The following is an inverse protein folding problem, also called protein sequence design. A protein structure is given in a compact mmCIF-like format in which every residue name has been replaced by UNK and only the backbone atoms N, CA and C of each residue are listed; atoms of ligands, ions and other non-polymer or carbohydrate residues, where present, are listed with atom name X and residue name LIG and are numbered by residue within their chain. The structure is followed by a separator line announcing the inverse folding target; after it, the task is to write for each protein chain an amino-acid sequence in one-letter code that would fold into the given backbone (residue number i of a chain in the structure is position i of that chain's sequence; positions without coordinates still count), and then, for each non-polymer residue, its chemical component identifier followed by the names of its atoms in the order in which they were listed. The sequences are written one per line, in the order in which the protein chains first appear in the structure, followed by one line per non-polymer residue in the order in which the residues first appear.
data_IF_564233241757
#
_entry.id   IF_564233241757
#
_cell.length_a   1.000
_cell.length_b   1.000
_cell.length_c   1.000
_cell.angle_alpha   90.00
_cell.angle_beta   90.00
_cell.angle_gamma   90.00
#
_symmetry.space_group_name_H-M   'P 1'
#
loop_
_entity.id
_entity.type
_entity.pdbx_description
1 polymer ?
#
# COMPACT_ATOMS: atom_id res chain seq x y z
N UNK A 1 3.23 -1.23 19.48
CA UNK A 1 4.03 -0.85 18.51
C UNK A 1 3.71 -1.40 17.37
N UNK A 2 4.10 -0.92 16.06
CA UNK A 2 3.30 -1.17 14.85
C UNK A 2 4.80 -1.54 14.10
N UNK A 3 4.32 -3.30 13.55
CA UNK A 3 5.34 -3.70 12.50
C UNK A 3 4.73 -3.21 11.19
N UNK A 4 5.64 -2.79 9.83
CA UNK A 4 5.34 -2.70 8.99
C UNK A 4 5.94 -4.15 8.36
N UNK A 5 5.07 -5.26 7.27
CA UNK A 5 5.94 -6.22 6.59
C UNK A 5 5.41 -6.02 5.30
N UNK A 6 6.33 -6.88 4.48
CA UNK A 6 6.38 -6.72 3.27
C UNK A 6 5.19 -8.03 2.77
N UNK A 7 4.11 -8.46 3.72
CA UNK A 7 3.53 -9.97 3.13
C UNK A 7 3.95 -10.96 3.15
N UNK A 8 5.59 -11.65 3.80
CA UNK A 8 6.03 -12.59 3.27
C UNK A 8 5.09 -13.73 4.33
N UNK A 9 5.00 -14.90 4.00
CA UNK A 9 4.31 -15.78 4.79
C UNK A 9 4.74 -16.60 5.95
N UNK A 10 4.14 -16.22 7.13
CA UNK A 10 4.48 -16.72 8.44
C UNK A 10 5.57 -15.72 9.14
N UNK A 11 5.93 -14.72 8.76
CA UNK A 11 6.52 -13.72 9.16
C UNK A 11 5.43 -13.09 10.07
N UNK A 12 4.24 -12.51 9.93
CA UNK A 12 3.16 -11.65 10.71
C UNK A 12 3.41 -12.81 12.06
N UNK A 13 3.18 -14.25 11.44
CA UNK A 13 3.08 -15.10 12.88
C UNK A 13 4.06 -15.35 13.66
N UNK A 14 5.21 -15.16 13.37
CA UNK A 14 6.40 -15.31 14.09
C UNK A 14 6.69 -13.99 14.96
N UNK A 15 6.25 -12.71 14.74
CA UNK A 15 6.46 -11.10 15.25
C UNK A 15 5.37 -11.62 16.26
N UNK A 16 4.25 -12.20 15.98
CA UNK A 16 3.21 -12.19 17.52
C UNK A 16 3.78 -13.61 18.14
N UNK A 17 4.53 -14.49 18.01
CA UNK A 17 4.85 -15.01 19.15
C UNK A 17 5.78 -14.11 20.18
N UNK A 18 6.26 -13.12 19.60
CA UNK A 18 7.47 -12.41 20.67
C UNK A 18 6.66 -11.24 20.88
N UNK A 19 6.17 -10.69 19.92
CA UNK A 19 5.37 -9.22 20.52
C UNK A 19 3.81 -9.46 20.69
N UNK A 20 3.44 -9.61 21.47
CA UNK A 20 1.73 -9.96 21.78
C UNK A 20 1.20 -8.85 21.49
N UNK A 21 1.38 -7.41 21.87
CA UNK A 21 1.08 -6.16 21.58
C UNK A 21 0.82 -5.08 20.17
N UNK A 22 1.82 -6.44 19.64
CA UNK A 22 2.36 -5.24 18.18
C UNK A 22 1.80 -5.50 16.76
N UNK A 23 0.96 -4.86 16.89
CA UNK A 23 -0.05 -4.37 15.59
C UNK A 23 0.86 -4.96 13.71
N UNK A 24 0.41 -5.72 13.49
CA UNK A 24 1.16 -5.81 11.92
C UNK A 24 0.16 -5.21 10.72
N UNK A 25 1.05 -4.72 10.05
CA UNK A 25 0.50 -4.04 8.99
C UNK A 25 1.65 -3.83 7.18
N UNK A 26 0.78 -4.20 6.63
CA UNK A 26 1.17 -4.32 4.95
C UNK A 26 2.21 -2.79 5.07
N UNK A 27 3.21 -3.03 4.97
CA UNK A 27 4.06 -1.99 4.34
C UNK A 27 3.77 -1.34 3.31
N UNK A 28 3.15 -0.15 3.33
CA UNK A 28 3.06 0.85 2.12
C UNK A 28 3.98 1.11 1.05
N UNK A 29 5.55 1.15 1.72
CA UNK A 29 6.12 1.42 0.56
C UNK A 29 6.54 0.41 -0.46
N UNK A 30 6.23 -1.13 0.44
CA UNK A 30 6.78 -2.01 -0.30
C UNK A 30 5.22 -2.41 -1.23
N UNK A 31 4.35 -2.51 -1.15
CA UNK A 31 3.06 -2.43 -1.60
C UNK A 31 3.52 -1.49 -3.20
N UNK A 32 3.34 -0.09 -2.74
CA UNK A 32 3.72 1.17 -3.99
C UNK A 32 4.97 0.43 -4.88
N UNK A 33 5.89 0.13 -4.62
CA UNK A 33 7.32 0.05 -5.24
C UNK A 33 7.14 -1.58 -6.29
N UNK A 34 5.89 -2.16 -5.48
CA UNK A 34 5.67 -4.06 -6.01
C UNK A 34 4.87 -3.36 -7.44
N UNK A 35 4.00 -2.56 -7.08
CA UNK A 35 2.52 -2.08 -7.84
C UNK A 35 3.70 -1.38 -8.81
N UNK A 36 4.42 -0.66 -9.07
CA UNK A 36 4.98 0.72 -10.06
C UNK A 36 6.00 -0.15 -10.92
N UNK A 37 6.75 -1.65 -10.39
CA UNK A 37 7.44 -2.39 -11.15
C UNK A 37 6.66 -3.00 -12.50
N UNK A 38 5.36 -2.94 -12.85
CA UNK A 38 4.47 -3.45 -14.00
C UNK A 38 3.90 -2.03 -14.82
N UNK A 39 4.50 -1.02 -14.32
CA UNK A 39 4.24 0.33 -15.03
C UNK A 39 4.77 1.00 -16.00
N UNK A 40 4.38 1.22 -17.60
CA UNK A 40 5.50 1.59 -18.25
C UNK A 40 5.95 3.18 -18.02
N UNK A 41 7.09 3.05 -18.48
CA UNK A 41 7.76 4.57 -17.88
C UNK A 41 7.01 5.71 -17.98
N UNK A 42 6.17 5.82 -19.50
CA UNK A 42 5.13 6.71 -19.94
C UNK A 42 4.21 7.25 -18.85
N UNK A 43 4.12 6.37 -18.27
CA UNK A 43 2.33 6.55 -17.34
C UNK A 43 2.88 6.98 -15.95
N UNK A 44 4.67 6.49 -15.52
CA UNK A 44 4.86 6.11 -14.13
C UNK A 44 4.64 7.45 -13.12
N UNK A 45 5.14 8.53 -13.60
CA UNK A 45 4.82 9.81 -13.04
C UNK A 45 3.37 9.95 -12.83
N UNK A 46 2.59 9.67 -13.56
CA UNK A 46 1.02 9.86 -13.23
C UNK A 46 0.36 8.82 -12.76
N UNK A 47 0.56 7.58 -12.71
CA UNK A 47 0.07 6.38 -11.81
C UNK A 47 0.77 7.00 -10.08
N UNK A 48 2.30 6.69 -10.04
CA UNK A 48 2.08 7.16 -8.87
C UNK A 48 2.07 8.51 -8.36
N UNK A 49 1.71 9.49 -9.20
CA UNK A 49 0.85 10.55 -8.13
C UNK A 49 -0.37 10.64 -7.95
N UNK A 50 -1.30 9.57 -8.26
CA UNK A 50 -2.15 9.02 -8.22
C UNK A 50 -2.27 8.30 -7.07
N UNK A 51 -1.55 6.93 -7.40
CA UNK A 51 -1.46 6.44 -6.29
C UNK A 51 -1.32 6.84 -4.81
N UNK A 52 -0.44 8.11 -5.14
CA UNK A 52 -0.11 8.86 -3.68
C UNK A 52 -1.21 9.47 -2.82
N UNK A 53 -2.06 10.13 -3.77
CA UNK A 53 -3.42 10.46 -3.23
C UNK A 53 -3.88 9.74 -2.01
N UNK A 54 -3.74 8.09 -2.41
CA UNK A 54 -4.53 7.01 -1.42
C UNK A 54 -3.67 7.29 -0.29
N UNK A 55 -2.55 7.27 -0.55
CA UNK A 55 -1.92 6.78 0.78
C UNK A 55 -1.45 8.56 1.85
N UNK A 56 -1.70 9.35 1.35
CA UNK A 56 -1.81 10.86 1.66
C UNK A 56 -3.11 11.10 2.32
N UNK A 57 -4.23 10.55 1.85
CA UNK A 57 -5.79 10.82 2.49
C UNK A 57 -5.68 11.07 4.13
N UNK A 58 -6.46 12.22 4.56
CA UNK A 58 -6.68 12.56 6.03
C UNK A 58 -7.73 11.07 6.92
N UNK A 59 -8.60 10.64 5.58
CA UNK A 59 -9.51 9.46 6.66
C UNK A 59 -9.74 8.28 5.74
N UNK A 60 -10.24 7.37 6.43
CA UNK A 60 -10.03 5.75 5.32
C UNK A 60 -11.33 6.31 4.20
N UNK A 61 -12.33 6.96 4.56
CA UNK A 61 -13.53 7.54 3.44
C UNK A 61 -12.13 8.02 2.24
N UNK A 62 -12.07 8.93 2.60
CA UNK A 62 -10.89 9.77 1.41
C UNK A 62 -9.88 9.02 0.79
N UNK A 63 -9.59 8.00 1.41
CA UNK A 63 -8.75 6.99 1.15
C UNK A 63 -9.21 6.09 -0.22
N UNK A 64 -10.48 5.68 0.31
CA UNK A 64 -11.18 4.67 -0.54
C UNK A 64 -11.46 5.55 -1.92
N UNK A 65 -12.28 6.43 -1.75
CA UNK A 65 -12.74 7.16 -2.32
C UNK A 65 -11.37 7.38 -3.67
N UNK A 66 -10.94 7.95 -3.68
CA UNK A 66 -9.01 7.98 -4.64
C UNK A 66 -8.55 6.59 -4.79
N UNK A 67 -9.14 5.58 -3.86
CA UNK A 67 -8.89 3.81 -4.80
C UNK A 67 -9.55 4.06 -5.59
N UNK A 68 -11.20 4.13 -5.76
CA UNK A 68 -11.73 4.06 -6.31
C UNK A 68 -11.46 4.87 -7.73
N UNK A 69 -11.08 6.21 -7.71
CA UNK A 69 -10.78 6.90 -8.71
C UNK A 69 -9.60 6.49 -9.27
N UNK A 70 -8.67 5.84 -8.85
CA UNK A 70 -7.37 5.50 -9.10
C UNK A 70 -7.84 4.12 -10.47
N UNK A 71 -8.89 3.58 -9.47
CA UNK A 71 -8.90 1.78 -10.26
C UNK A 71 -10.21 2.69 -11.76
N UNK A 72 -10.87 3.38 -11.47
CA UNK A 72 -11.26 4.01 -12.55
C UNK A 72 -10.43 4.32 -13.76
N UNK A 73 -9.41 5.10 -13.64
CA UNK A 73 -8.43 5.43 -14.18
C UNK A 73 -7.12 4.31 -15.09
N UNK A 74 -7.25 3.29 -14.62
CA UNK A 74 -5.79 2.55 -14.35
C UNK A 74 -6.46 1.20 -14.74
N UNK A 75 -7.12 0.89 -14.66
CA UNK A 75 -7.79 -1.11 -14.64
C UNK A 75 -8.24 -1.27 -16.05
N UNK A 76 -8.01 -0.67 -16.94
CA UNK A 76 -7.82 -0.93 -18.15
C UNK A 76 -6.52 -0.85 -19.35
#
# INVERSE_FOLDING_TARGET
MIACVDGLKGFPDAIATVFLDTQIQLCVVYMVRNSVKFVAWKDYKAVTADLKRIYQSVTEEEALLALDQFSARWDE
#
